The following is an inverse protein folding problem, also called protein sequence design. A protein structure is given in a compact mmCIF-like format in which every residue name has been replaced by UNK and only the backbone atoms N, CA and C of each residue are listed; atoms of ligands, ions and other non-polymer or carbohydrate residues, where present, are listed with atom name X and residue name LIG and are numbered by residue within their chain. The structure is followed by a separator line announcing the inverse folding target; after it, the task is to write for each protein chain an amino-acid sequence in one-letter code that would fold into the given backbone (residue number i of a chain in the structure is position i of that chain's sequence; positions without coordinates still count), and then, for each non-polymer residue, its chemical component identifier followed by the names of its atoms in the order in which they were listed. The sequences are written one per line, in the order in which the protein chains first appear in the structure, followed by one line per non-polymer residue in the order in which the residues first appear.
data_IF_677898760392
#
_entry.id   IF_677898760392
#
_cell.length_a   1.000
_cell.length_b   1.000
_cell.length_c   1.000
_cell.angle_alpha   90.00
_cell.angle_beta   90.00
_cell.angle_gamma   90.00
#
_symmetry.space_group_name_H-M   'P 1'
#
loop_
_entity.id
_entity.type
_entity.pdbx_description
1 polymer ?
#
# COMPACT_ATOMS: atom_id res chain seq x y z
N UNK A 1 2.76 -16.57 12.35
CA UNK A 1 2.24 -15.52 13.35
C UNK A 1 2.73 -14.14 12.50
N UNK A 2 1.76 -12.90 12.38
CA UNK A 2 1.63 -11.48 11.62
C UNK A 2 2.84 -11.13 13.02
N UNK A 3 3.22 -10.01 12.55
CA UNK A 3 3.86 -9.11 13.65
C UNK A 3 2.44 -8.59 13.77
N UNK A 4 2.53 -8.16 14.95
CA UNK A 4 1.32 -7.07 16.10
C UNK A 4 1.13 -5.96 15.26
N UNK A 5 2.12 -5.47 13.97
CA UNK A 5 1.86 -4.02 13.32
C UNK A 5 1.02 -4.56 11.83
N UNK A 6 1.13 -5.92 11.44
CA UNK A 6 0.40 -5.77 10.10
C UNK A 6 -1.18 -5.79 9.89
N UNK A 7 -1.85 -5.51 11.04
CA UNK A 7 -3.08 -5.42 11.30
C UNK A 7 -3.66 -4.64 12.59
N UNK A 8 -4.44 -3.77 12.32
CA UNK A 8 -5.27 -2.68 13.15
C UNK A 8 -7.03 -2.77 12.86
N UNK A 9 -6.99 -3.34 14.27
CA UNK A 9 -8.68 -2.81 14.73
C UNK A 9 -9.10 -1.37 14.25
N UNK A 10 -10.58 -1.36 13.75
CA UNK A 10 -10.88 -0.35 13.09
C UNK A 10 -12.21 -0.86 13.40
N UNK A 11 -12.97 0.61 13.84
CA UNK A 11 -14.68 0.05 14.08
C UNK A 11 -15.29 0.65 12.78
N UNK A 12 -16.60 -0.31 12.62
CA UNK A 12 -17.84 -0.17 11.09
C UNK A 12 -19.09 -0.24 11.29
N UNK A 13 -19.01 0.21 10.81
CA UNK A 13 -21.10 0.01 10.94
C UNK A 13 -21.74 -1.26 9.32
N UNK A 14 -21.76 -2.65 9.75
CA UNK A 14 -22.35 -3.30 9.25
C UNK A 14 -24.14 -2.91 9.08
N UNK A 15 -24.49 -2.79 7.37
CA UNK A 15 -25.85 -2.96 7.35
C UNK A 15 -25.97 -4.49 6.40
N UNK A 16 -27.05 -4.79 6.68
CA UNK A 16 -28.09 -6.12 6.46
C UNK A 16 -29.43 -5.89 6.09
N UNK A 17 -29.85 -5.25 4.65
CA UNK A 17 -31.42 -4.79 4.66
C UNK A 17 -31.01 -3.66 5.08
N UNK A 18 -32.27 -3.47 5.96
CA UNK A 18 -32.50 -2.21 6.91
C UNK A 18 -31.71 -2.17 8.39
N UNK A 19 -31.29 -3.10 8.56
CA UNK A 19 -31.01 -3.44 9.73
C UNK A 19 -28.86 -2.73 9.65
N UNK A 20 -28.86 -2.03 10.91
CA UNK A 20 -27.42 -1.60 11.04
C UNK A 20 -26.86 -1.90 12.55
N UNK A 21 -26.01 -2.48 12.39
CA UNK A 21 -24.71 -3.21 13.62
C UNK A 21 -23.48 -2.11 13.68
N UNK A 22 -22.98 -1.64 14.69
CA UNK A 22 -21.75 -1.81 14.80
C UNK A 22 -20.90 -2.46 15.98
N UNK A 23 -19.60 -2.89 14.89
CA UNK A 23 -19.14 -3.58 15.35
C UNK A 23 -17.41 -2.97 15.25
N UNK A 24 -16.28 -3.75 16.02
CA UNK A 24 -15.10 -3.91 15.27
C UNK A 24 -14.43 -4.85 14.12
N UNK A 25 -13.89 -4.68 12.83
CA UNK A 25 -12.93 -4.82 12.28
C UNK A 25 -11.21 -4.93 12.25
N UNK A 26 -10.76 -6.48 11.71
CA UNK A 26 -9.30 -5.88 11.34
C UNK A 26 -8.96 -6.14 10.64
N UNK A 27 -8.41 -4.87 10.21
CA UNK A 27 -8.01 -4.76 8.85
C UNK A 27 -6.66 -4.30 8.68
N UNK A 28 -6.08 -4.91 7.23
CA UNK A 28 -4.57 -5.23 7.38
C UNK A 28 -3.90 -3.51 7.46
N UNK A 29 -2.42 -3.38 7.78
CA UNK A 29 -1.87 -2.12 7.59
C UNK A 29 -1.32 -1.98 6.04
N UNK A 30 -0.91 -0.63 5.80
CA UNK A 30 -0.09 -0.20 4.95
C UNK A 30 0.94 0.33 4.37
N UNK A 31 1.94 0.04 4.74
CA UNK A 31 2.77 1.13 4.74
C UNK A 31 4.27 1.14 3.73
N UNK A 32 4.63 2.18 2.80
CA UNK A 32 5.42 2.33 1.57
C UNK A 32 6.56 1.86 2.10
N UNK A 33 7.14 1.14 1.17
CA UNK A 33 8.60 0.58 0.59
C UNK A 33 9.24 1.20 0.03
N UNK A 34 10.23 2.05 -0.03
CA UNK A 34 10.99 2.67 -1.02
C UNK A 34 12.15 1.18 -1.38
N UNK A 35 12.13 0.95 -2.54
CA UNK A 35 12.62 0.01 -3.39
C UNK A 35 14.08 0.50 -3.90
N UNK A 36 15.71 -0.12 -3.29
CA UNK A 36 16.52 0.41 -4.03
C UNK A 36 17.40 -0.31 -4.59
N UNK A 37 18.22 -0.19 -5.95
CA UNK A 37 18.92 -1.66 -6.67
C UNK A 37 20.47 -0.47 -6.78
N UNK A 38 21.45 -0.88 -5.96
CA UNK A 38 22.54 -0.19 -5.82
C UNK A 38 22.87 1.07 -5.13
N UNK A 39 21.72 1.33 -4.43
CA UNK A 39 21.83 2.56 -3.68
C UNK A 39 20.82 3.75 -4.74
N UNK A 40 20.32 3.18 -5.95
CA UNK A 40 19.27 4.43 -6.79
C UNK A 40 17.82 3.91 -6.13
N UNK A 41 17.00 4.88 -6.08
CA UNK A 41 15.46 4.33 -5.82
C UNK A 41 15.39 4.07 -7.43
N UNK A 42 14.33 2.90 -6.90
CA UNK A 42 13.58 2.10 -8.32
C UNK A 42 12.16 2.18 -8.45
N UNK A 43 11.53 2.75 -7.20
CA UNK A 43 10.05 2.33 -6.58
C UNK A 43 9.97 2.61 -5.54
N UNK A 44 8.73 2.94 -4.72
CA UNK A 44 8.12 3.22 -3.85
C UNK A 44 6.80 2.24 -4.12
N UNK A 45 6.69 1.61 -3.22
CA UNK A 45 5.45 0.50 -3.36
C UNK A 45 4.79 0.51 -1.92
N UNK A 46 3.34 0.63 -2.03
CA UNK A 46 2.33 0.21 -0.68
C UNK A 46 2.86 -1.64 -0.52
N UNK A 47 2.87 -1.41 1.10
CA UNK A 47 2.63 -3.37 1.50
C UNK A 47 1.95 -3.14 2.93
N UNK A 48 1.61 -4.19 3.27
CA UNK A 48 1.61 -5.14 4.74
C UNK A 48 2.90 -5.57 4.61
N UNK A 49 3.77 -4.50 6.16
CA UNK A 49 4.82 -5.27 6.30
C UNK A 49 5.27 -7.06 6.67
N UNK A 50 6.17 -6.99 6.60
CA UNK A 50 6.88 -8.56 6.79
C UNK A 50 7.82 -9.30 5.92
N UNK A 51 6.71 -9.40 4.86
CA UNK A 51 7.69 -10.22 3.53
C UNK A 51 8.38 -9.58 2.36
N UNK A 52 9.28 -8.38 2.94
CA UNK A 52 10.02 -7.52 2.08
C UNK A 52 10.66 -8.06 1.00
N UNK A 53 11.19 -8.65 1.59
CA UNK A 53 12.97 -9.31 0.44
C UNK A 53 12.20 -9.94 -0.49
N UNK A 54 11.02 -11.08 -0.44
CA UNK A 54 9.95 -11.51 -1.31
C UNK A 54 9.43 -10.55 -2.23
N UNK A 55 8.85 -9.83 -1.86
CA UNK A 55 8.07 -8.60 -2.69
C UNK A 55 8.77 -8.11 -3.44
N UNK A 56 9.86 -7.36 -3.23
CA UNK A 56 10.78 -6.94 -3.88
C UNK A 56 11.80 -8.12 -4.97
N UNK A 57 12.24 -9.46 -4.55
CA UNK A 57 12.84 -10.01 -5.44
C UNK A 57 11.68 -10.20 -6.50
N UNK A 58 10.30 -10.41 -6.14
CA UNK A 58 9.20 -10.53 -7.47
C UNK A 58 9.08 -9.52 -7.90
N UNK A 59 9.00 -8.17 -7.23
CA UNK A 59 8.63 -6.67 -7.75
C UNK A 59 9.86 -6.41 -9.23
N UNK A 60 11.19 -6.92 -8.85
CA UNK A 60 12.14 -6.69 -9.44
C UNK A 60 12.02 -7.41 -11.01
N UNK A 61 12.09 -8.67 -10.38
CA UNK A 61 11.47 -9.61 -11.90
C UNK A 61 10.28 -9.94 -12.50
N UNK A 62 9.37 -9.03 -12.03
CA UNK A 62 8.50 -8.64 -12.95
C UNK A 62 8.47 -7.04 -13.80
N UNK A 63 9.13 -6.56 -13.03
CA UNK A 63 9.82 -5.32 -13.95
C UNK A 63 10.86 -5.19 -14.78
N UNK A 64 11.68 -6.72 -15.02
CA UNK A 64 12.47 -6.88 -15.73
C UNK A 64 13.55 -6.48 -15.26
N UNK A 65 14.04 -6.11 -14.15
CA UNK A 65 15.22 -5.61 -13.49
C UNK A 65 16.24 -7.05 -13.21
N UNK A 66 15.87 -7.82 -12.57
CA UNK A 66 16.59 -8.93 -12.18
C UNK A 66 15.87 -10.44 -13.45
N UNK A 67 17.05 -11.04 -13.77
CA UNK A 67 15.87 -12.60 -14.84
C UNK A 67 16.48 -13.43 -14.05
N UNK A 68 17.53 -13.53 -12.70
CA UNK A 68 17.61 -14.88 -12.24
C UNK A 68 18.27 -14.04 -10.47
N UNK A 69 17.94 -14.98 -9.81
CA UNK A 69 18.75 -14.68 -8.00
C UNK A 69 20.46 -14.63 -8.10
N UNK A 70 20.95 -15.20 -9.10
CA UNK A 70 22.57 -15.23 -8.88
C UNK A 70 23.09 -13.26 -9.46
N UNK A 71 21.95 -12.73 -9.82
CA UNK A 71 22.01 -11.40 -9.76
C UNK A 71 21.74 -10.43 -8.81
N UNK A 72 21.80 -10.82 -7.46
CA UNK A 72 21.50 -10.73 -6.56
C UNK A 72 22.40 -10.78 -5.57
N UNK A 73 23.72 -9.98 -5.06
CA UNK A 73 24.55 -10.51 -4.06
C UNK A 73 23.96 -10.05 -2.61
N UNK A 74 22.93 -9.69 -1.91
CA UNK A 74 22.43 -8.86 -0.88
C UNK A 74 21.21 -8.16 -0.85
N UNK A 75 20.10 -8.09 -0.25
CA UNK A 75 19.12 -7.38 0.34
C UNK A 75 19.22 -7.06 1.72
N UNK A 76 19.39 -5.56 1.72
CA UNK A 76 20.19 -4.83 2.98
C UNK A 76 18.83 -3.97 3.34
N UNK A 77 18.29 -3.46 4.67
CA UNK A 77 17.54 -2.68 4.91
C UNK A 77 18.58 -1.60 4.87
N UNK A 78 18.04 -0.08 4.75
CA UNK A 78 18.93 0.93 4.73
C UNK A 78 18.49 1.31 6.29
N UNK A 79 19.95 1.36 7.18
CA UNK A 79 19.72 2.29 8.15
C UNK A 79 19.52 3.58 8.34
N UNK A 80 19.01 4.81 8.95
CA UNK A 80 19.70 6.00 9.02
C UNK A 80 20.52 5.87 10.66
N UNK A 81 21.67 6.20 9.61
CA UNK A 81 22.78 6.89 10.46
C UNK A 81 21.85 7.70 11.62
N UNK A 82 21.64 8.24 12.84
CA UNK A 82 21.11 9.37 13.32
C UNK A 82 22.53 9.61 13.63
N UNK A 83 22.45 10.85 13.80
CA UNK A 83 23.61 11.79 14.33
C UNK A 83 24.19 11.19 15.56
N UNK A 84 22.93 10.96 16.43
CA UNK A 84 23.24 10.37 17.84
C UNK A 84 24.09 9.46 18.17
N UNK A 85 24.23 8.19 17.02
CA UNK A 85 25.29 6.73 17.00
C UNK A 85 26.64 6.83 16.74
N UNK A 86 27.27 8.37 16.37
CA UNK A 86 28.39 8.25 16.49
C UNK A 86 29.38 8.26 17.99
N UNK A 87 28.54 8.38 19.19
CA UNK A 87 28.94 7.89 20.20
C UNK A 87 28.94 6.31 21.14
N UNK A 88 28.40 5.58 20.59
CA UNK A 88 28.23 4.10 21.23
C UNK A 88 28.26 3.36 20.21
N UNK A 89 29.20 2.57 20.07
CA UNK A 89 29.54 1.35 19.21
C UNK A 89 28.53 0.47 19.82
N UNK A 90 28.37 -0.02 20.65
CA UNK A 90 27.50 -1.03 21.15
C UNK A 90 25.16 -0.92 21.26
N UNK A 91 24.85 0.29 20.77
CA UNK A 91 23.17 0.51 20.67
C UNK A 91 22.94 0.03 19.07
N UNK A 92 23.48 -1.32 18.78
CA UNK A 92 23.27 -2.67 18.01
C UNK A 92 22.34 -3.42 18.59
N UNK A 93 20.94 -2.38 18.80
CA UNK A 93 19.66 -3.86 18.22
C UNK A 93 18.40 -2.82 18.94
N UNK A 94 17.37 -2.76 17.81
CA UNK A 94 16.09 -2.23 17.94
C UNK A 94 15.51 -0.76 17.88
N UNK A 95 16.19 -0.39 16.85
CA UNK A 95 15.69 1.03 15.78
C UNK A 95 14.22 0.17 15.22
N UNK A 96 13.57 1.00 14.85
CA UNK A 96 12.44 0.51 13.73
C UNK A 96 13.38 0.28 12.64
N UNK A 97 13.20 -0.93 11.56
CA UNK A 97 13.08 -1.13 10.35
C UNK A 97 12.62 0.05 9.01
N UNK A 98 14.06 0.22 8.46
CA UNK A 98 13.73 1.63 8.31
C UNK A 98 12.37 0.80 6.68
N UNK A 99 11.54 1.59 6.15
CA UNK A 99 10.78 1.21 4.77
C UNK A 99 11.48 1.59 3.76
N UNK A 100 12.83 1.04 3.60
CA UNK A 100 13.47 1.03 2.54
C UNK A 100 14.81 -0.22 2.44
N UNK A 101 14.61 -0.80 1.46
CA UNK A 101 15.13 -2.15 0.93
C UNK A 101 16.41 -1.60 -0.19
N UNK A 102 17.22 -2.01 0.01
CA UNK A 102 18.35 -2.02 -1.13
C UNK A 102 18.87 -2.87 -1.21
N UNK A 103 18.69 -3.71 -3.03
CA UNK A 103 19.06 -4.29 -3.71
C UNK A 103 20.78 -4.52 -4.37
N UNK A 104 21.82 -5.16 -3.56
CA UNK A 104 22.96 -5.04 -3.72
C UNK A 104 23.26 -6.07 -5.18
N UNK A 105 23.64 -5.60 -6.60
CA UNK A 105 23.95 -6.21 -7.72
C UNK A 105 25.73 -7.31 -7.41
N UNK A 106 25.32 -8.47 -7.80
CA UNK A 106 26.24 -9.45 -8.35
C UNK A 106 27.33 -8.53 -8.93
N UNK A 107 28.52 -8.67 -9.08
CA UNK A 107 29.61 -7.49 -9.89
C UNK A 107 29.59 -8.27 -11.67
N UNK A 108 29.36 -6.90 -12.52
CA UNK A 108 29.22 -6.89 -13.84
C UNK A 108 27.56 -6.90 -14.36
N UNK A 109 26.49 -7.11 -13.07
CA UNK A 109 25.14 -7.03 -13.63
C UNK A 109 24.61 -5.14 -14.21
N UNK A 110 24.27 -5.74 -15.11
CA UNK A 110 23.81 -4.07 -15.82
C UNK A 110 22.91 -4.03 -16.17
N UNK A 111 22.07 -2.65 -15.13
CA UNK A 111 20.47 -2.46 -15.19
C UNK A 111 20.51 -1.56 -16.64
N UNK A 112 19.37 -1.77 -17.16
CA UNK A 112 18.43 -0.87 -18.34
C UNK A 112 17.77 0.53 -17.62
N UNK A 113 18.00 1.30 -16.91
CA UNK A 113 17.74 2.55 -16.22
C UNK A 113 16.21 3.09 -16.45
N UNK A 114 16.53 3.13 -18.01
CA UNK A 114 15.32 3.79 -19.27
C UNK A 114 14.12 2.96 -18.91
N UNK A 115 13.97 1.90 -18.45
CA UNK A 115 12.92 0.80 -18.73
C UNK A 115 12.35 1.59 -16.80
N UNK A 116 12.52 1.60 -15.90
CA UNK A 116 12.30 2.20 -14.97
C UNK A 116 11.53 3.40 -14.65
N UNK A 117 11.83 4.69 -16.16
CA UNK A 117 11.44 5.97 -15.74
C UNK A 117 9.97 5.38 -16.70
N UNK A 118 8.95 4.11 -16.68
CA UNK A 118 8.46 4.70 -17.42
C UNK A 118 6.87 4.53 -17.23
N UNK A 119 6.98 4.52 -15.68
CA UNK A 119 5.13 3.82 -14.86
C UNK A 119 5.29 5.06 -14.02
N UNK A 120 4.32 5.90 -14.87
CA UNK A 120 3.11 6.98 -13.88
C UNK A 120 3.20 8.51 -14.44
N UNK A 121 2.66 8.87 -15.68
CA UNK A 121 2.16 10.29 -15.60
C UNK A 121 0.92 10.14 -16.92
N UNK A 122 0.07 10.72 -16.28
CA UNK A 122 -1.04 11.20 -17.20
C UNK A 122 -2.06 10.60 -18.26
N UNK A 123 -3.29 10.53 -17.51
CA UNK A 123 -3.95 10.06 -18.42
C UNK A 123 -5.85 10.71 -17.82
N UNK A 124 -5.47 11.44 -16.98
CA UNK A 124 -7.06 12.36 -16.88
C UNK A 124 -6.32 13.89 -17.07
N UNK A 125 -6.32 14.02 -18.03
CA UNK A 125 -6.69 15.30 -18.23
C UNK A 125 -7.80 14.90 -19.55
N UNK A 126 -8.65 16.40 -19.20
CA UNK A 126 -9.94 16.34 -19.96
C UNK A 126 -11.32 15.86 -19.95
N UNK A 127 -11.49 14.73 -18.88
CA UNK A 127 -12.98 14.06 -18.49
C UNK A 127 -13.88 14.70 -17.67
N UNK A 128 -14.79 14.96 -17.54
CA UNK A 128 -15.88 15.42 -16.48
C UNK A 128 -15.78 14.76 -14.83
N UNK A 129 -15.44 14.96 -13.82
CA UNK A 129 -15.99 14.63 -12.72
C UNK A 129 -16.80 13.31 -12.67
N UNK A 130 -16.49 12.13 -12.48
CA UNK A 130 -17.36 10.68 -12.47
C UNK A 130 -18.41 10.88 -11.09
N UNK A 131 -18.75 11.94 -10.70
CA UNK A 131 -19.54 12.69 -9.32
C UNK A 131 -20.99 11.69 -8.79
N UNK A 132 -21.47 11.08 -10.08
CA UNK A 132 -22.58 9.90 -10.47
C UNK A 132 -21.99 8.59 -10.02
N UNK A 133 -20.76 8.38 -10.30
CA UNK A 133 -20.58 6.92 -10.60
C UNK A 133 -20.46 6.23 -8.63
N UNK A 134 -20.39 4.83 -8.98
CA UNK A 134 -19.80 4.32 -7.92
C UNK A 134 -18.39 3.36 -8.54
N UNK A 135 -17.68 3.39 -7.77
CA UNK A 135 -16.32 2.86 -7.75
C UNK A 135 -16.08 1.21 -7.55
N UNK A 136 -16.58 0.04 -8.36
CA UNK A 136 -16.86 -1.07 -7.78
C UNK A 136 -14.74 -1.60 -7.86
N UNK A 137 -14.84 -2.70 -6.96
CA UNK A 137 -13.08 -3.45 -6.83
C UNK A 137 -13.43 -4.64 -6.37
N UNK A 138 -12.99 -5.39 -7.13
CA UNK A 138 -13.34 -7.13 -6.69
C UNK A 138 -11.82 -7.42 -5.82
N UNK A 139 -10.88 -6.68 -5.36
CA UNK A 139 -9.70 -6.58 -4.43
C UNK A 139 -10.00 -5.90 -2.89
N UNK A 140 -9.13 -5.80 -2.57
CA UNK A 140 -9.22 -4.93 -1.57
C UNK A 140 -9.05 -3.86 -1.64
N UNK A 141 -9.50 -2.54 -1.23
CA UNK A 141 -9.31 -1.21 -1.08
C UNK A 141 -8.26 -0.82 -0.65
N UNK A 142 -7.03 -0.23 -1.31
CA UNK A 142 -5.77 0.57 -0.63
C UNK A 142 -5.94 1.96 -0.64
N UNK A 143 -5.18 2.52 0.04
CA UNK A 143 -5.70 4.02 -0.23
C UNK A 143 -4.93 4.88 -1.31
N UNK A 144 -4.22 4.05 -2.50
CA UNK A 144 -4.17 4.58 -3.61
C UNK A 144 -5.14 4.58 -4.59
N UNK A 145 -6.14 3.52 -4.26
CA UNK A 145 -7.59 3.09 -5.18
C UNK A 145 -8.56 4.28 -4.66
N UNK A 146 -8.28 5.03 -3.20
CA UNK A 146 -9.17 6.30 -2.51
C UNK A 146 -8.46 6.99 -3.25
N UNK A 147 -7.46 7.70 -3.29
CA UNK A 147 -6.72 8.39 -4.12
C UNK A 147 -6.47 8.57 -5.63
N UNK A 148 -6.93 7.90 -6.31
CA UNK A 148 -7.08 7.65 -7.89
C UNK A 148 -9.19 7.75 -7.84
N UNK A 149 -9.51 7.68 -7.29
CA UNK A 149 -11.29 7.80 -6.95
C UNK A 149 -11.38 8.70 -7.21
N UNK A 150 -10.83 9.94 -6.20
CA UNK A 150 -10.67 10.85 -5.49
C UNK A 150 -10.71 12.42 -6.64
N UNK A 151 -9.18 11.89 -7.23
CA UNK A 151 -8.86 12.53 -8.33
C UNK A 151 -9.88 12.41 -9.59
N UNK A 152 -10.32 11.36 -10.08
CA UNK A 152 -11.76 11.24 -11.10
C UNK A 152 -12.88 11.74 -10.62
N UNK A 153 -13.01 12.32 -9.26
CA UNK A 153 -14.52 12.87 -8.49
C UNK A 153 -15.35 11.87 -7.97
N UNK A 154 -15.03 10.46 -8.02
CA UNK A 154 -15.73 9.46 -7.66
C UNK A 154 -15.63 9.47 -6.07
N UNK A 155 -16.67 9.52 -5.28
CA UNK A 155 -17.75 9.93 -3.87
C UNK A 155 -17.31 8.74 -3.62
N UNK A 156 -17.48 7.49 -3.80
CA UNK A 156 -18.36 5.85 -3.55
C UNK A 156 -17.34 4.97 -4.02
N UNK A 157 -16.68 4.18 -2.97
CA UNK A 157 -15.86 3.47 -3.37
C UNK A 157 -16.48 1.87 -2.82
N UNK A 158 -16.63 1.30 -3.41
CA UNK A 158 -17.25 -0.73 -2.80
C UNK A 158 -16.61 -1.26 -3.43
N UNK A 159 -16.37 -2.36 -2.35
CA UNK A 159 -15.45 -3.59 -2.51
C UNK A 159 -16.17 -4.87 -2.05
N UNK A 160 -15.65 -6.07 -2.89
CA UNK A 160 -16.29 -7.12 -2.08
C UNK A 160 -15.68 -7.95 -1.46
N UNK A 161 -14.05 -6.96 -0.98
CA UNK A 161 -13.40 -7.43 0.43
C UNK A 161 -13.56 -6.48 1.04
N UNK A 162 -12.23 -6.81 2.14
CA UNK A 162 -12.41 -5.71 3.35
C UNK A 162 -11.51 -4.81 2.95
N UNK A 163 -11.37 -3.24 3.13
CA UNK A 163 -9.97 -2.31 3.06
C UNK A 163 -9.06 -2.10 3.55
N UNK A 164 -7.77 -1.36 3.74
CA UNK A 164 -6.85 -1.17 4.93
C UNK A 164 -6.73 -0.47 5.47
N UNK A 165 -6.86 -0.07 6.48
CA UNK A 165 -6.25 0.33 7.93
C UNK A 165 -6.55 2.27 6.92
N UNK A 166 -4.94 2.55 5.90
CA UNK A 166 -4.59 3.55 5.41
C UNK A 166 -5.75 4.13 4.48
N UNK A 167 -6.73 2.95 3.80
CA UNK A 167 -7.82 3.32 3.43
C UNK A 167 -8.80 3.93 3.72
N UNK A 168 -8.93 3.55 4.84
CA UNK A 168 -10.05 3.96 5.70
C UNK A 168 -9.86 5.23 6.56
N UNK A 169 -8.54 5.58 6.92
CA UNK A 169 -7.91 6.34 7.11
C UNK A 169 -8.22 7.88 6.28
N UNK A 170 -7.48 7.34 5.14
CA UNK A 170 -7.45 8.32 3.45
C UNK A 170 -9.30 8.76 3.68
N UNK A 171 -9.86 7.60 3.39
CA UNK A 171 -11.53 7.93 2.98
C UNK A 171 -12.70 9.03 3.57
N UNK A 172 -12.08 8.71 5.13
CA UNK A 172 -12.52 9.68 6.03
C UNK A 172 -11.83 11.10 6.12
N UNK A 173 -10.33 11.28 6.09
CA UNK A 173 -9.61 12.60 5.56
C UNK A 173 -10.56 12.74 4.28
N UNK A 174 -10.51 12.54 3.45
CA UNK A 174 -11.17 13.17 2.01
C UNK A 174 -12.84 12.83 2.24
N UNK A 175 -13.56 12.46 2.98
CA UNK A 175 -15.40 12.72 3.00
C UNK A 175 -15.36 11.64 1.83
N UNK A 176 -14.48 10.71 1.57
CA UNK A 176 -15.16 9.60 0.25
C UNK A 176 -15.92 8.56 1.29
N UNK A 177 -16.93 8.28 0.48
CA UNK A 177 -17.29 7.10 0.98
C UNK A 177 -16.72 5.56 0.67
N UNK A 178 -16.64 4.53 1.59
CA UNK A 178 -16.20 3.45 1.53
C UNK A 178 -16.35 2.53 2.27
N UNK A 179 -17.19 1.42 1.66
CA UNK A 179 -17.60 0.20 1.39
C UNK A 179 -17.26 -0.61 1.07
N UNK A 180 -17.12 -2.24 2.29
CA UNK A 180 -16.32 -3.18 1.92
C UNK A 180 -17.00 -4.25 2.04
N UNK A 181 -16.50 -5.78 1.95
CA UNK A 181 -17.41 -6.75 2.18
C UNK A 181 -18.93 -6.91 1.79
N UNK A 182 -18.71 -6.61 0.29
CA UNK A 182 -20.50 -6.35 -0.09
C UNK A 182 -20.88 -7.80 -0.64
N UNK A 183 -22.44 -8.21 -0.38
CA UNK A 183 -22.64 -9.52 -0.43
C UNK A 183 -23.98 -9.25 -0.34
N UNK A 184 -24.72 -9.15 -1.46
CA UNK A 184 -25.76 -9.03 -1.54
C UNK A 184 -26.77 -7.88 -0.73
N UNK A 185 -27.19 -8.04 -0.04
CA UNK A 185 -27.76 -7.09 1.08
C UNK A 185 -26.82 -6.93 2.27
N UNK A 186 -26.21 -7.44 2.21
CA UNK A 186 -25.05 -7.37 3.54
C UNK A 186 -24.04 -5.87 3.07
N UNK A 187 -23.36 -5.39 3.67
CA UNK A 187 -21.99 -4.50 3.31
C UNK A 187 -21.62 -4.24 4.59
N UNK A 188 -20.14 -3.51 4.95
CA UNK A 188 -19.61 -2.78 5.88
C UNK A 188 -19.12 -1.49 5.34
N UNK A 189 -19.92 -0.55 6.17
CA UNK A 189 -18.93 0.83 5.81
C UNK A 189 -18.59 1.16 6.77
N UNK A 190 -17.06 2.02 5.92
CA UNK A 190 -16.09 2.25 6.80
C UNK A 190 -15.56 3.21 7.11
N UNK A 191 -16.20 4.33 5.78
CA UNK A 191 -16.06 5.63 6.18
C UNK A 191 -17.73 6.28 5.25
N UNK A 192 -17.80 7.83 5.79
CA UNK A 192 -18.89 7.93 5.10
C UNK A 192 -20.05 7.65 5.50
N UNK A 193 -21.26 8.08 4.75
CA UNK A 193 -22.73 7.29 4.88
C UNK A 193 -23.14 7.32 3.58
N UNK A 194 -24.09 6.01 3.31
CA UNK A 194 -24.31 5.78 1.96
C UNK A 194 -26.00 6.84 2.43
N UNK A 195 -26.00 7.53 1.48
CA UNK A 195 -27.32 8.36 0.86
C UNK A 195 -28.18 7.42 0.70
N UNK A 196 -29.24 7.48 1.32
CA UNK A 196 -30.45 6.19 1.73
C UNK A 196 -31.37 6.91 0.53
#
# INVERSE_FOLDING_TARGET
MFPDSATRPTGVITLKGAARTERDDVLAVEEPLEIRVGGRSVAVVMRTPGHDRKLVAGFLVTEGILRSREEVLDMVYCRRRTEEALGNLEAQQKGPQENVLDVLLAPGVVVDWARLTRNGHAFFAEAPPLTGCVLGVSGRVSSEIMQKALLAGIPCVAAVSAPTSAAVEFARASGQTLVGVVRGARMNVYAGTLAG
#
